data_IF_717922214291
#
_entry.id   IF_717922214291
#
_cell.length_a   1.000
_cell.length_b   1.000
_cell.length_c   1.000
_cell.angle_alpha   90.00
_cell.angle_beta   90.00
_cell.angle_gamma   90.00
#
_symmetry.space_group_name_H-M   'P 1'
#
loop_
_entity.id
_entity.type
_entity.pdbx_description
1 polymer ?
#
# COMPACT_ATOMS: atom_id res chain seq x y z
N UNK A 1 -50.28 -66.09 -33.43
CA UNK A 1 -49.47 -66.90 -32.23
C UNK A 1 -49.75 -65.60 -31.02
N UNK A 2 -50.02 -66.20 -30.17
CA UNK A 2 -50.43 -64.90 -28.79
C UNK A 2 -48.51 -65.18 -28.44
N UNK A 3 -48.62 -63.63 -28.26
CA UNK A 3 -47.12 -63.64 -27.97
C UNK A 3 -46.91 -63.94 -26.77
N UNK A 4 -46.22 -64.41 -25.47
CA UNK A 4 -46.21 -63.98 -23.94
C UNK A 4 -45.82 -62.75 -23.59
N UNK A 5 -46.40 -62.50 -22.24
CA UNK A 5 -45.99 -61.22 -21.55
C UNK A 5 -44.16 -61.13 -21.11
N UNK A 6 -43.76 -62.36 -21.26
CA UNK A 6 -42.45 -62.63 -20.72
C UNK A 6 -41.35 -61.93 -22.53
N UNK A 7 -41.95 -62.36 -23.09
CA UNK A 7 -41.32 -61.60 -24.99
C UNK A 7 -41.47 -60.22 -24.63
N UNK A 8 -42.44 -59.79 -24.15
CA UNK A 8 -42.76 -58.21 -24.50
C UNK A 8 -42.12 -57.71 -23.42
N UNK A 9 -42.33 -58.18 -22.45
CA UNK A 9 -41.17 -57.19 -21.22
C UNK A 9 -39.94 -57.39 -21.05
N UNK A 10 -39.30 -58.82 -22.12
CA UNK A 10 -37.94 -58.66 -22.78
C UNK A 10 -37.69 -57.48 -23.43
N UNK A 11 -38.63 -56.68 -24.15
CA UNK A 11 -38.47 -55.99 -25.46
C UNK A 11 -38.76 -54.63 -25.16
N UNK A 12 -39.64 -54.41 -23.91
CA UNK A 12 -40.00 -53.07 -23.75
C UNK A 12 -38.82 -51.96 -23.30
N UNK A 13 -37.82 -52.34 -22.66
CA UNK A 13 -36.59 -51.29 -22.52
C UNK A 13 -36.06 -51.08 -23.77
N UNK A 14 -35.90 -51.69 -24.51
CA UNK A 14 -35.21 -51.15 -26.13
C UNK A 14 -36.88 -50.49 -26.99
N UNK A 15 -37.98 -51.37 -26.68
CA UNK A 15 -39.28 -49.73 -26.89
C UNK A 15 -39.24 -48.29 -26.56
N UNK A 16 -38.82 -48.74 -25.46
CA UNK A 16 -38.97 -47.09 -24.70
C UNK A 16 -37.79 -46.13 -25.42
N UNK A 17 -37.01 -46.89 -25.36
CA UNK A 17 -35.33 -46.42 -25.80
C UNK A 17 -35.58 -45.76 -27.77
N UNK A 18 -36.55 -46.89 -28.17
CA UNK A 18 -37.11 -46.41 -29.64
C UNK A 18 -36.16 -46.98 -30.79
N UNK A 19 -35.77 -48.08 -29.94
CA UNK A 19 -34.66 -49.02 -30.45
C UNK A 19 -35.01 -50.17 -31.44
N UNK A 20 -36.11 -50.70 -31.53
CA UNK A 20 -37.03 -51.99 -31.96
C UNK A 20 -37.24 -51.24 -33.37
N UNK A 21 -37.29 -52.33 -34.61
CA UNK A 21 -37.56 -52.28 -35.66
C UNK A 21 -39.05 -51.99 -35.84
N UNK A 22 -39.92 -51.80 -36.81
CA UNK A 22 -41.33 -51.25 -37.02
C UNK A 22 -41.98 -52.48 -36.83
N UNK A 23 -42.18 -53.73 -37.42
CA UNK A 23 -42.49 -54.60 -36.72
C UNK A 23 -42.58 -55.79 -35.66
N UNK A 24 -41.21 -55.42 -34.97
CA UNK A 24 -41.27 -55.66 -33.60
C UNK A 24 -42.35 -54.04 -32.50
N UNK A 25 -42.11 -52.88 -32.82
CA UNK A 25 -42.75 -51.81 -32.46
C UNK A 25 -44.57 -52.15 -31.95
N UNK A 26 -45.09 -52.75 -33.76
CA UNK A 26 -46.44 -52.88 -33.62
C UNK A 26 -46.66 -54.38 -32.88
N UNK A 27 -45.94 -55.15 -32.56
CA UNK A 27 -46.22 -56.71 -31.73
C UNK A 27 -46.13 -56.28 -30.54
N UNK A 28 -45.58 -54.94 -29.89
CA UNK A 28 -45.31 -54.89 -28.99
C UNK A 28 -46.74 -53.81 -28.26
N UNK A 29 -46.97 -52.89 -29.19
CA UNK A 29 -47.93 -52.04 -29.36
C UNK A 29 -49.29 -52.62 -29.16
N UNK A 30 -49.90 -53.86 -30.34
CA UNK A 30 -50.94 -54.83 -29.81
C UNK A 30 -51.20 -55.77 -28.86
N UNK A 31 -49.84 -55.86 -27.77
CA UNK A 31 -49.84 -56.84 -27.01
C UNK A 31 -50.49 -55.78 -25.34
N UNK A 32 -49.62 -54.36 -25.78
CA UNK A 32 -50.06 -53.44 -25.01
C UNK A 32 -51.21 -53.15 -24.60
N UNK A 33 -51.98 -52.83 -25.68
CA UNK A 33 -53.31 -52.97 -25.99
C UNK A 33 -54.72 -53.40 -25.23
N UNK A 34 -53.60 -54.81 -24.87
CA UNK A 34 -54.62 -56.14 -24.65
C UNK A 34 -54.30 -56.49 -23.18
N UNK A 35 -53.14 -56.45 -22.77
CA UNK A 35 -52.55 -56.56 -21.17
C UNK A 35 -52.11 -55.33 -20.45
N UNK A 36 -52.90 -55.30 -19.49
CA UNK A 36 -52.54 -53.88 -18.60
C UNK A 36 -51.38 -54.29 -17.46
N UNK A 37 -50.91 -55.07 -17.49
CA UNK A 37 -49.71 -55.46 -16.57
C UNK A 37 -48.39 -54.99 -17.39
N UNK A 38 -48.66 -55.58 -18.89
CA UNK A 38 -46.78 -55.16 -19.78
C UNK A 38 -47.31 -53.63 -19.64
N UNK A 39 -48.48 -52.68 -20.34
CA UNK A 39 -48.81 -51.23 -20.03
C UNK A 39 -47.95 -50.57 -18.81
N UNK A 40 -48.50 -51.53 -17.58
CA UNK A 40 -47.86 -50.72 -16.53
C UNK A 40 -46.27 -50.91 -16.06
N UNK A 41 -45.60 -51.98 -16.24
CA UNK A 41 -44.41 -52.20 -16.64
C UNK A 41 -43.60 -51.34 -17.50
N UNK A 42 -44.27 -50.58 -18.74
CA UNK A 42 -43.66 -49.62 -19.28
C UNK A 42 -44.11 -48.21 -19.05
N UNK A 43 -44.75 -47.84 -17.98
CA UNK A 43 -44.99 -46.83 -17.64
C UNK A 43 -44.43 -46.57 -16.29
N UNK A 44 -44.01 -47.57 -15.64
CA UNK A 44 -42.93 -47.52 -14.92
C UNK A 44 -41.18 -47.29 -15.22
N UNK A 45 -40.93 -47.85 -16.35
CA UNK A 45 -39.66 -47.61 -17.05
C UNK A 45 -39.90 -46.19 -17.78
N UNK A 46 -40.88 -45.59 -18.12
CA UNK A 46 -40.54 -44.01 -18.71
C UNK A 46 -40.77 -43.36 -17.58
N UNK A 47 -41.20 -43.67 -16.13
CA UNK A 47 -41.47 -42.57 -15.04
C UNK A 47 -39.58 -43.03 -14.54
N UNK A 48 -38.80 -43.61 -14.59
CA UNK A 48 -37.99 -44.17 -14.01
C UNK A 48 -36.81 -43.30 -14.80
N UNK A 49 -36.89 -42.78 -16.13
CA UNK A 49 -36.13 -42.36 -16.40
C UNK A 49 -36.05 -40.85 -16.53
N UNK A 50 -37.41 -40.56 -16.50
CA UNK A 50 -37.21 -38.94 -15.67
C UNK A 50 -36.05 -38.80 -14.75
N UNK A 51 -35.24 -38.98 -14.94
CA UNK A 51 -33.99 -38.30 -13.82
C UNK A 51 -33.83 -37.36 -13.78
N UNK A 52 -34.65 -36.55 -12.60
CA UNK A 52 -34.37 -35.11 -12.45
C UNK A 52 -33.01 -34.56 -13.06
N UNK A 53 -32.56 -34.30 -13.78
CA UNK A 53 -31.19 -33.34 -14.16
C UNK A 53 -31.14 -32.16 -12.89
N UNK A 54 -30.50 -32.24 -11.76
CA UNK A 54 -30.32 -31.12 -11.25
C UNK A 54 -29.48 -30.04 -11.64
N UNK A 55 -30.28 -29.15 -12.49
CA UNK A 55 -29.34 -28.05 -13.19
C UNK A 55 -28.73 -26.73 -12.30
N UNK A 56 -28.92 -27.18 -11.16
CA UNK A 56 -28.67 -26.01 -10.30
C UNK A 56 -27.23 -25.78 -10.58
N UNK A 57 -26.76 -24.89 -11.13
CA UNK A 57 -25.38 -24.25 -10.98
C UNK A 57 -25.00 -23.25 -10.50
N UNK A 58 -25.54 -22.94 -9.38
CA UNK A 58 -25.69 -22.34 -8.48
C UNK A 58 -24.39 -22.20 -7.59
N UNK A 59 -24.28 -23.52 -7.28
CA UNK A 59 -22.98 -24.32 -6.69
C UNK A 59 -21.50 -23.44 -7.02
N UNK A 60 -21.55 -23.50 -8.67
CA UNK A 60 -20.46 -23.04 -9.37
C UNK A 60 -20.46 -21.79 -9.44
N UNK A 61 -21.02 -20.98 -9.73
CA UNK A 61 -21.08 -19.59 -9.61
C UNK A 61 -21.13 -18.87 -8.38
N UNK A 62 -21.09 -19.57 -7.02
CA UNK A 62 -20.40 -19.21 -6.09
C UNK A 62 -19.16 -19.63 -5.39
N UNK A 63 -18.46 -20.80 -6.36
CA UNK A 63 -17.31 -20.92 -6.49
C UNK A 63 -16.39 -19.89 -7.00
N UNK A 64 -16.99 -19.71 -8.58
CA UNK A 64 -16.31 -19.44 -9.21
C UNK A 64 -16.16 -17.47 -8.61
N UNK A 65 -17.11 -17.14 -8.21
CA UNK A 65 -16.81 -15.98 -7.13
C UNK A 65 -16.60 -15.63 -6.46
N UNK A 66 -16.48 -16.79 -5.55
CA UNK A 66 -15.50 -17.00 -3.74
C UNK A 66 -14.08 -16.86 -4.34
N UNK A 67 -13.34 -17.23 -5.67
CA UNK A 67 -12.29 -17.78 -6.06
C UNK A 67 -12.17 -16.50 -6.68
N UNK A 68 -12.65 -15.57 -7.60
CA UNK A 68 -11.88 -14.51 -8.03
C UNK A 68 -12.24 -13.52 -7.19
N UNK A 69 -13.11 -13.47 -5.68
CA UNK A 69 -12.77 -12.54 -4.85
C UNK A 69 -11.22 -12.90 -4.15
N UNK A 70 -10.93 -13.78 -3.79
CA UNK A 70 -9.63 -14.35 -3.33
C UNK A 70 -8.53 -13.56 -4.40
N UNK A 71 -8.62 -14.28 -5.25
CA UNK A 71 -7.74 -13.59 -6.41
C UNK A 71 -7.84 -11.99 -6.77
N UNK A 72 -8.57 -11.06 -6.49
CA UNK A 72 -8.51 -9.98 -6.38
C UNK A 72 -8.11 -9.43 -4.74
N UNK A 73 -8.23 -10.14 -3.59
CA UNK A 73 -7.90 -9.62 -2.54
C UNK A 73 -6.12 -10.19 -2.79
N UNK A 74 -5.80 -11.01 -3.52
CA UNK A 74 -4.21 -11.16 -3.31
C UNK A 74 -3.45 -10.26 -4.40
N UNK A 75 -4.35 -10.11 -5.47
CA UNK A 75 -3.93 -8.96 -5.89
C UNK A 75 -3.52 -7.80 -5.37
N UNK A 76 -4.36 -6.79 -4.61
CA UNK A 76 -4.59 -5.58 -4.15
C UNK A 76 -3.27 -6.25 -3.18
N UNK A 77 -3.60 -6.70 -2.20
CA UNK A 77 -2.32 -6.61 -1.31
C UNK A 77 -0.89 -6.76 -1.71
N UNK A 78 -0.75 -7.49 -2.80
CA UNK A 78 0.57 -7.51 -3.74
C UNK A 78 0.99 -6.13 -4.27
N UNK A 79 -0.05 -5.39 -4.55
CA UNK A 79 -0.20 -4.09 -5.20
C UNK A 79 0.40 -3.64 -3.95
N UNK A 80 -0.42 -3.20 -3.01
CA UNK A 80 0.12 -2.59 -1.51
C UNK A 80 1.46 -2.88 -1.08
N UNK A 81 1.26 -3.83 -0.99
CA UNK A 81 3.18 -4.18 -0.48
C UNK A 81 3.95 -3.07 -1.64
N UNK A 82 3.88 -3.88 -2.83
CA UNK A 82 5.00 -3.09 -3.89
C UNK A 82 5.36 -1.88 -3.69
N UNK A 83 4.00 -0.95 -3.86
CA UNK A 83 3.87 0.50 -3.51
C UNK A 83 4.12 0.66 -2.28
N UNK A 84 3.95 -0.38 -0.99
CA UNK A 84 5.19 0.64 0.39
C UNK A 84 6.97 0.04 0.05
N UNK A 85 7.24 -0.97 -0.95
CA UNK A 85 8.41 -1.20 -1.02
C UNK A 85 9.13 -0.01 -1.79
N UNK A 86 8.60 0.34 -2.91
CA UNK A 86 8.81 1.69 -3.88
C UNK A 86 8.86 3.15 -2.92
N UNK A 87 8.40 3.23 -2.52
CA UNK A 87 7.88 4.29 -0.99
C UNK A 87 9.21 4.24 -0.18
N UNK A 88 9.85 3.49 0.17
CA UNK A 88 11.04 3.14 1.10
C UNK A 88 11.80 3.24 0.42
N UNK A 89 12.23 2.92 -1.20
CA UNK A 89 13.37 2.60 -1.55
C UNK A 89 13.44 4.31 -2.57
N UNK A 90 12.68 4.94 -2.96
CA UNK A 90 12.31 6.47 -3.22
C UNK A 90 13.02 7.12 -1.82
N UNK A 91 12.54 6.88 -0.73
CA UNK A 91 12.49 7.42 0.46
C UNK A 91 14.53 7.42 0.72
N UNK A 92 14.86 6.34 0.25
CA UNK A 92 16.11 5.78 0.74
C UNK A 92 17.43 6.20 -0.21
N UNK A 93 16.56 6.52 -1.02
CA UNK A 93 17.32 6.95 -2.43
C UNK A 93 17.34 8.64 -2.61
N UNK A 94 16.32 9.24 -1.76
CA UNK A 94 16.33 11.04 -1.86
C UNK A 94 16.72 11.40 -0.72
N UNK A 95 17.33 10.47 0.64
CA UNK A 95 17.59 10.92 2.15
C UNK A 95 18.73 11.99 1.51
N UNK A 96 18.42 13.42 2.42
CA UNK A 96 19.78 14.54 2.22
C UNK A 96 21.22 13.76 2.68
N UNK A 97 21.80 13.73 2.29
CA UNK A 97 23.25 13.76 2.40
C UNK A 97 24.07 14.99 2.38
N UNK A 98 23.74 15.69 4.14
CA UNK A 98 24.42 17.40 3.59
C UNK A 98 25.99 17.21 3.45
N UNK A 99 26.43 18.28 2.67
CA UNK A 99 27.46 18.13 2.22
C UNK A 99 28.59 19.02 2.77
N UNK A 100 29.41 18.98 3.94
CA UNK A 100 30.87 19.77 4.32
C UNK A 100 30.81 20.69 3.16
N UNK A 101 31.40 21.91 3.99
CA UNK A 101 31.78 23.10 2.67
C UNK A 101 33.06 22.53 2.23
N UNK A 102 32.93 23.08 1.15
CA UNK A 102 34.69 23.31 0.01
C UNK A 102 34.18 24.65 -0.96
N UNK A 103 35.44 24.94 -1.34
CA UNK A 103 35.46 26.57 -2.11
C UNK A 103 34.96 26.23 -3.51
N UNK A 104 34.57 24.43 -4.01
CA UNK A 104 34.19 24.58 -5.70
C UNK A 104 32.68 24.14 -5.04
N UNK A 105 32.50 23.70 -4.14
CA UNK A 105 30.75 23.70 -3.92
C UNK A 105 30.27 24.84 -4.07
N UNK A 106 30.26 25.84 -2.77
CA UNK A 106 29.19 26.68 -2.98
C UNK A 106 30.10 27.98 -3.35
N UNK A 107 30.29 28.91 -4.19
CA UNK A 107 30.72 30.58 -4.63
C UNK A 107 30.22 31.25 -4.48
N UNK A 108 30.67 32.52 -3.50
CA UNK A 108 30.07 33.48 -2.88
C UNK A 108 30.58 34.87 -3.71
N UNK A 109 29.55 35.33 -5.02
CA UNK A 109 30.18 36.36 -5.69
C UNK A 109 29.13 37.10 -5.23
N UNK A 110 29.96 38.95 -6.00
CA UNK A 110 29.47 40.28 -5.32
C UNK A 110 29.23 40.85 -6.88
N UNK A 111 28.41 41.23 -7.88
CA UNK A 111 27.93 41.12 -9.18
C UNK A 111 27.68 42.78 -9.22
N UNK A 112 28.13 43.52 -8.13
CA UNK A 112 27.98 44.90 -7.92
C UNK A 112 26.70 45.37 -7.47
N UNK A 113 26.22 46.64 -7.44
CA UNK A 113 25.39 47.88 -6.60
C UNK A 113 25.23 46.66 -5.23
N UNK A 114 26.30 46.18 -4.77
CA UNK A 114 25.86 45.32 -3.24
C UNK A 114 25.31 44.16 -3.50
N UNK A 115 25.08 43.98 -4.78
CA UNK A 115 24.11 42.32 -4.98
C UNK A 115 25.52 41.08 -4.77
N UNK A 116 24.86 40.21 -4.07
CA UNK A 116 25.70 38.79 -3.71
C UNK A 116 25.03 37.53 -4.19
N UNK A 117 25.85 37.13 -5.31
CA UNK A 117 25.05 35.91 -5.75
C UNK A 117 25.69 34.48 -5.01
N UNK A 118 24.71 33.58 -4.78
CA UNK A 118 25.47 32.30 -4.62
C UNK A 118 25.10 31.53 -5.83
N UNK A 119 26.59 31.01 -6.17
CA UNK A 119 26.75 30.03 -7.26
C UNK A 119 26.77 28.42 -6.62
N UNK A 120 26.46 27.15 -7.34
CA UNK A 120 26.25 26.10 -6.26
C UNK A 120 26.95 25.52 -7.77
N UNK A 121 27.72 24.08 -7.19
CA UNK A 121 27.92 23.35 -8.01
C UNK A 121 27.41 21.87 -8.61
N UNK A 122 27.27 21.54 -9.53
CA UNK A 122 26.43 20.33 -10.16
C UNK A 122 26.21 18.79 -9.18
N UNK A 123 27.11 19.17 -8.24
CA UNK A 123 27.18 17.69 -7.33
C UNK A 123 25.70 18.33 -6.32
N UNK A 124 25.64 19.50 -6.06
CA UNK A 124 24.20 19.69 -4.88
C UNK A 124 22.82 19.68 -5.47
N UNK A 125 22.57 18.63 -5.11
CA UNK A 125 21.01 18.68 -5.07
C UNK A 125 19.80 19.65 -4.36
N UNK A 126 20.28 20.18 -3.74
CA UNK A 126 19.63 21.45 -2.82
C UNK A 126 20.25 21.88 -1.46
N UNK A 127 19.77 22.88 -1.57
CA UNK A 127 20.02 24.09 -0.33
C UNK A 127 19.01 24.50 0.34
N UNK A 128 19.12 25.00 1.54
CA UNK A 128 18.78 25.97 2.51
C UNK A 128 19.39 27.25 2.78
N UNK A 129 18.55 28.36 2.61
CA UNK A 129 19.38 29.78 3.04
C UNK A 129 18.44 30.59 3.86
N UNK A 130 18.80 30.40 5.54
CA UNK A 130 18.56 31.36 6.49
C UNK A 130 19.10 32.90 6.33
N UNK A 131 18.06 33.66 7.12
CA UNK A 131 18.80 34.94 7.08
C UNK A 131 17.92 35.64 8.30
N UNK A 132 18.86 36.38 8.73
CA UNK A 132 18.42 37.36 9.67
C UNK A 132 19.24 38.78 9.77
N UNK A 133 18.45 39.67 10.67
CA UNK A 133 18.97 40.70 10.79
C UNK A 133 19.84 41.40 12.17
N UNK A 134 20.81 41.83 11.69
CA UNK A 134 21.77 42.59 12.63
C UNK A 134 22.07 43.62 12.56
N UNK A 135 22.70 44.45 13.34
CA UNK A 135 22.82 46.09 13.70
C UNK A 135 23.77 46.29 12.40
N UNK A 136 24.30 45.61 11.85
CA UNK A 136 25.21 45.52 10.58
C UNK A 136 24.44 45.71 8.69
N UNK A 137 23.54 44.86 9.27
CA UNK A 137 22.92 44.52 7.96
C UNK A 137 22.34 42.79 7.78
N UNK A 138 21.83 42.40 7.05
CA UNK A 138 21.60 40.60 6.91
C UNK A 138 22.64 39.50 7.19
N UNK A 139 22.86 38.51 7.90
CA UNK A 139 23.54 37.55 8.04
C UNK A 139 23.11 36.65 7.23
N UNK A 140 23.32 35.56 6.12
CA UNK A 140 22.99 34.84 5.31
C UNK A 140 23.37 33.31 6.37
N UNK A 141 22.94 32.60 6.31
CA UNK A 141 23.38 30.69 6.56
C UNK A 141 23.14 29.72 5.55
N UNK A 142 23.95 29.16 4.67
CA UNK A 142 23.77 28.87 3.89
C UNK A 142 23.73 27.01 3.92
N UNK A 143 23.03 26.02 3.66
CA UNK A 143 23.50 24.57 4.28
C UNK A 143 23.08 23.86 2.92
N UNK A 144 23.76 23.02 2.19
CA UNK A 144 23.84 22.10 0.63
C UNK A 144 23.75 20.74 0.86
N UNK A 145 22.43 19.79 0.19
CA UNK A 145 23.11 18.80 0.83
C UNK A 145 23.07 17.66 -0.92
N UNK A 146 23.28 16.76 -1.49
CA UNK A 146 23.02 15.66 -2.07
C UNK A 146 22.26 14.61 -1.89
N UNK A 147 22.16 14.00 -2.57
CA UNK A 147 21.08 12.38 -2.29
C UNK A 147 21.94 11.22 -3.30
N UNK A 148 21.81 9.95 -2.72
CA UNK A 148 22.35 8.91 -3.89
C UNK A 148 21.73 8.74 -5.10
N UNK A 149 20.39 9.39 -5.38
CA UNK A 149 19.14 9.58 -6.66
C UNK A 149 20.48 10.54 -7.84
N UNK A 150 20.46 11.53 -7.10
CA UNK A 150 21.41 12.64 -7.30
C UNK A 150 22.72 12.35 -7.59
N UNK A 151 23.18 11.44 -7.27
CA UNK A 151 24.58 10.94 -7.63
C UNK A 151 24.69 10.16 -8.47
N UNK A 152 23.87 9.19 -8.72
CA UNK A 152 24.08 7.99 -9.11
C UNK A 152 22.76 7.67 -10.64
N UNK A 153 21.98 8.65 -10.04
CA UNK A 153 21.16 8.19 -11.12
C UNK A 153 20.54 9.37 -12.68
N UNK A 154 20.60 10.25 -11.79
CA UNK A 154 20.11 11.94 -12.76
C UNK A 154 20.89 13.04 -12.22
N UNK A 155 21.49 13.95 -12.43
CA UNK A 155 21.78 14.85 -11.68
C UNK A 155 20.56 16.21 -12.43
N UNK A 156 20.33 16.58 -10.84
CA UNK A 156 19.42 17.72 -10.95
C UNK A 156 20.66 19.08 -10.87
N UNK A 157 20.40 19.70 -11.73
CA UNK A 157 21.50 21.33 -11.51
C UNK A 157 20.29 22.35 -10.89
N UNK A 158 20.78 22.86 -9.99
CA UNK A 158 19.98 23.82 -8.90
C UNK A 158 20.73 25.13 -9.45
N UNK A 159 19.60 26.08 -9.82
CA UNK A 159 20.11 27.17 -10.34
C UNK A 159 20.78 28.24 -9.23
N UNK A 160 21.75 28.95 -9.92
CA UNK A 160 22.19 30.02 -9.13
C UNK A 160 21.54 31.35 -8.25
N UNK A 161 21.51 31.03 -7.17
CA UNK A 161 20.13 32.53 -6.28
C UNK A 161 21.19 33.75 -5.67
N UNK A 162 20.16 34.90 -5.90
CA UNK A 162 20.53 36.16 -5.68
C UNK A 162 20.31 36.00 -4.23
N UNK A 163 21.28 36.47 -3.22
CA UNK A 163 20.80 35.92 -1.57
C UNK A 163 20.13 37.16 -1.44
N UNK A 164 20.21 38.44 -2.02
CA UNK A 164 19.59 40.16 -1.72
C UNK A 164 18.96 40.35 -2.65
N UNK A 165 17.45 39.65 -2.74
CA UNK A 165 16.75 39.94 -3.88
C UNK A 165 16.32 41.72 -3.66
N UNK A 166 16.20 42.21 -2.86
CA UNK A 166 15.46 43.35 -2.25
C UNK A 166 16.51 44.31 -2.48
N UNK A 167 17.93 44.19 -2.57
CA UNK A 167 18.91 45.38 -2.72
C UNK A 167 19.03 45.48 -0.82
N UNK A 168 19.12 44.33 -0.39
CA UNK A 168 19.58 44.34 1.13
C UNK A 168 20.73 44.59 1.29
N UNK A 169 21.49 45.13 2.24
CA UNK A 169 22.90 44.73 2.86
C UNK A 169 23.33 43.53 3.64
N UNK A 170 24.31 42.55 2.22
CA UNK A 170 24.51 41.61 3.10
C UNK A 170 25.95 41.35 3.72
N UNK A 171 25.92 41.33 5.48
CA UNK A 171 27.05 41.66 6.03
C UNK A 171 28.42 40.50 5.82
N UNK A 172 27.11 39.14 6.14
CA UNK A 172 28.33 38.13 5.87
C UNK A 172 27.69 37.38 5.36
N UNK A 173 27.83 35.82 5.04
CA UNK A 173 27.53 34.62 4.83
C UNK A 173 28.07 33.55 5.71
N UNK A 174 27.94 32.67 6.29
CA UNK A 174 28.40 31.81 6.79
C UNK A 174 27.81 30.50 6.17
N UNK A 175 28.25 29.19 5.67
CA UNK A 175 28.23 27.71 5.29
C UNK A 175 28.41 27.07 6.53
N UNK A 176 27.08 25.91 7.05
CA UNK A 176 26.62 25.51 8.07
C UNK A 176 27.34 23.59 7.75
N UNK A 177 28.25 23.71 8.70
CA UNK A 177 28.93 22.61 8.62
C UNK A 177 28.32 21.08 8.97
N UNK A 178 26.80 20.60 8.71
CA UNK A 178 26.30 20.21 9.51
C UNK A 178 26.49 18.80 10.84
N UNK A 179 26.93 19.73 11.08
CA UNK A 179 27.37 18.91 12.48
C UNK A 179 28.88 17.90 12.58
N UNK A 180 29.44 18.75 12.03
CA UNK A 180 30.90 18.12 11.79
C UNK A 180 32.07 18.94 12.00
N UNK A 181 31.75 20.40 11.65
CA UNK A 181 32.39 21.59 12.23
C UNK A 181 31.88 22.71 12.67
N UNK A 182 32.26 24.02 13.32
CA UNK A 182 31.57 24.93 13.19
C UNK A 182 31.62 25.76 11.56
N UNK A 183 30.72 26.46 12.04
CA UNK A 183 30.19 27.82 10.50
C UNK A 183 30.96 27.84 9.83
N UNK A 184 31.57 27.93 8.54
CA UNK A 184 32.82 28.62 7.35
C UNK A 184 32.40 29.88 7.42
N UNK A 185 33.04 31.10 7.64
CA UNK A 185 32.65 32.44 7.22
C UNK A 185 32.96 32.16 5.58
N UNK A 186 32.22 32.30 4.93
CA UNK A 186 32.61 32.23 3.48
C UNK A 186 32.33 33.58 2.31
N UNK A 187 32.05 34.64 2.96
CA UNK A 187 32.06 36.15 2.30
C UNK A 187 31.33 37.04 3.72
N UNK A 188 32.05 38.16 3.07
CA UNK A 188 31.59 39.43 4.49
C UNK A 188 32.57 39.47 5.40
N UNK A 189 32.41 39.82 6.70
CA UNK A 189 33.31 40.36 7.72
C UNK A 189 32.73 38.78 9.37
N UNK A 190 33.80 38.54 9.53
CA UNK A 190 33.72 37.96 11.08
C UNK A 190 33.07 38.47 12.09
N UNK A 191 31.50 38.40 11.95
CA UNK A 191 30.65 39.17 13.62
C UNK A 191 30.71 38.70 14.72
N UNK A 192 31.29 37.15 14.67
CA UNK A 192 31.12 36.34 15.98
C UNK A 192 32.17 35.47 15.91
N UNK A 193 32.88 35.75 16.19
CA UNK A 193 34.53 34.66 16.56
C UNK A 193 34.87 33.81 17.12
N UNK A 194 33.76 33.37 18.03
CA UNK A 194 33.72 32.43 18.59
C UNK A 194 32.19 32.04 18.83
N UNK A 195 30.84 32.30 17.98
CA UNK A 195 30.10 31.58 17.84
C UNK A 195 29.96 31.37 16.48
N UNK A 196 29.40 29.87 16.33
CA UNK A 196 28.60 29.08 15.73
C UNK A 196 27.60 28.53 15.85
N UNK A 197 26.40 28.78 14.41
CA UNK A 197 24.78 28.19 14.88
C UNK A 197 24.82 26.60 14.51
N UNK A 198 24.45 25.69 15.28
CA UNK A 198 24.14 24.48 15.24
C UNK A 198 22.47 24.32 14.48
N UNK A 199 22.59 23.76 13.18
CA UNK A 199 21.41 22.95 12.70
C UNK A 199 20.87 22.25 13.17
N UNK A 200 19.81 22.32 14.30
CA UNK A 200 19.62 20.84 15.00
C UNK A 200 18.26 20.25 14.00
N UNK A 201 18.56 18.77 14.72
CA UNK A 201 17.70 18.25 14.06
C UNK A 201 16.61 17.85 14.90
N UNK A 202 15.32 18.39 13.90
CA UNK A 202 14.01 18.43 14.62
C UNK A 202 13.43 17.51 15.13
N UNK A 203 12.90 17.54 16.43
CA UNK A 203 12.27 16.16 17.15
C UNK A 203 10.78 15.98 17.17
N UNK A 204 10.05 16.58 16.29
CA UNK A 204 9.09 17.04 16.46
C UNK A 204 8.14 15.65 16.08
N UNK A 205 8.99 14.33 15.37
CA UNK A 205 8.86 13.35 14.64
C UNK A 205 8.23 12.34 16.13
N UNK A 206 8.81 12.50 17.35
CA UNK A 206 8.45 12.13 18.36
C UNK A 206 7.24 11.84 19.38
N UNK A 207 7.33 13.58 18.85
CA UNK A 207 5.69 13.46 19.75
C UNK A 207 4.44 12.81 19.12
N UNK A 208 4.87 12.15 17.62
CA UNK A 208 3.57 11.59 16.72
C UNK A 208 3.53 9.74 17.00
N UNK A 209 5.09 9.89 17.24
CA UNK A 209 5.37 8.44 18.00
C UNK A 209 4.80 7.88 19.33
N UNK A 210 5.11 8.92 19.94
CA UNK A 210 4.10 8.91 21.08
C UNK A 210 3.11 8.67 21.34
N UNK A 211 1.97 9.56 20.62
CA UNK A 211 0.77 9.95 20.85
C UNK A 211 0.52 8.61 20.15
N UNK A 212 0.94 8.20 18.81
CA UNK A 212 0.39 6.83 18.04
C UNK A 212 0.41 5.63 19.24
N UNK A 213 1.34 5.57 19.49
CA UNK A 213 2.05 4.37 21.35
C UNK A 213 1.12 4.40 21.41
N UNK A 214 0.44 5.94 22.84
CA UNK A 214 -0.21 5.83 23.41
C UNK A 214 -1.63 5.41 22.74
N UNK A 215 -2.27 5.90 21.89
CA UNK A 215 -3.57 5.47 20.94
C UNK A 215 -3.78 3.98 20.47
N UNK A 216 -2.18 3.52 20.46
CA UNK A 216 -2.63 1.96 20.08
C UNK A 216 -2.95 1.16 21.44
N UNK A 217 -2.00 1.67 22.55
CA UNK A 217 -2.29 0.97 23.94
C UNK A 217 -3.60 1.20 24.58
N UNK A 218 -4.51 2.59 23.97
CA UNK A 218 -5.98 2.66 24.88
C UNK A 218 -6.45 2.03 23.59
N UNK A 219 -6.68 1.91 22.58
CA UNK A 219 -7.31 0.90 21.05
C UNK A 219 -7.44 -0.37 21.74
N UNK A 220 -5.96 -1.00 22.10
CA UNK A 220 -6.12 -2.52 22.07
C UNK A 220 -6.51 -2.52 23.51
N UNK A 221 -6.41 -1.88 24.39
CA UNK A 221 -7.12 -2.64 25.88
C UNK A 221 -8.75 -2.41 25.77
N UNK A 222 -9.33 -1.32 24.56
CA UNK A 222 -10.73 -1.45 24.56
C UNK A 222 -10.84 -2.92 23.88
N UNK A 223 -9.95 -2.91 22.81
CA UNK A 223 -10.03 -4.55 22.41
C UNK A 223 -10.42 -5.77 23.26
N UNK A 224 -9.29 -5.48 24.14
CA UNK A 224 -9.32 -6.87 25.32
C UNK A 224 -10.79 -6.52 26.11
N UNK A 225 -10.86 -5.80 26.62
CA UNK A 225 -12.05 -5.51 28.13
C UNK A 225 -13.18 -5.92 26.87
N UNK A 226 -13.44 -5.45 25.40
CA UNK A 226 -14.83 -6.00 24.83
C UNK A 226 -14.59 -7.30 23.91
N UNK A 227 -13.61 -7.92 24.19
CA UNK A 227 -13.41 -9.29 23.16
C UNK A 227 -14.76 -9.76 22.90
N UNK A 228 -15.81 -9.87 23.86
CA UNK A 228 -16.89 -10.62 23.82
C UNK A 228 -17.97 -9.81 22.87
N UNK A 229 -17.70 -8.56 22.51
CA UNK A 229 -18.96 -7.57 22.12
C UNK A 229 -17.96 -7.43 20.76
N UNK A 230 -18.92 -8.24 19.55
CA UNK A 230 -18.19 -8.12 18.47
C UNK A 230 -18.05 -7.18 17.75
N UNK A 231 -19.11 -6.03 17.63
CA UNK A 231 -19.40 -4.80 17.15
C UNK A 231 -18.04 -3.68 17.81
N UNK A 232 -17.66 -3.87 19.22
CA UNK A 232 -16.79 -2.86 19.89
C UNK A 232 -15.47 -3.33 19.53
N UNK A 233 -15.46 -4.60 19.32
CA UNK A 233 -14.45 -5.36 18.95
C UNK A 233 -13.59 -5.21 17.99
N UNK A 234 -14.98 -5.08 17.01
CA UNK A 234 -14.18 -4.53 15.38
C UNK A 234 -14.25 -3.36 14.92
N UNK A 235 -14.99 -1.97 15.66
CA UNK A 235 -14.49 -0.86 15.92
C UNK A 235 -12.94 -0.70 16.25
N UNK A 236 -12.72 -1.27 17.11
CA UNK A 236 -11.87 -1.15 18.35
C UNK A 236 -10.81 -1.55 17.28
N UNK A 237 -10.27 -2.72 16.98
CA UNK A 237 -9.10 -3.45 15.81
C UNK A 237 -9.19 -2.12 14.53
N UNK A 238 -10.33 -1.80 13.92
CA UNK A 238 -9.77 -0.49 12.93
C UNK A 238 -9.32 0.42 13.84
N UNK A 239 -9.57 0.64 14.54
CA UNK A 239 -8.98 2.08 15.68
C UNK A 239 -7.35 1.73 15.67
N UNK A 240 -7.22 1.07 16.35
CA UNK A 240 -5.85 0.11 16.77
C UNK A 240 -5.19 -0.23 15.59
N UNK A 241 -5.23 -0.35 14.32
CA UNK A 241 -4.59 -0.82 13.13
C UNK A 241 -4.22 0.66 12.13
N UNK A 242 -4.60 1.83 12.70
CA UNK A 242 -4.41 3.14 12.60
C UNK A 242 -2.90 3.78 13.26
N UNK A 243 -2.85 3.45 14.42
CA UNK A 243 -1.47 4.27 14.86
C UNK A 243 -0.17 3.27 14.76
N UNK A 244 -0.79 1.75 14.71
CA UNK A 244 0.19 0.57 14.16
C UNK A 244 1.00 0.90 13.06
N UNK A 245 -0.03 1.26 12.17
CA UNK A 245 0.47 1.44 10.63
C UNK A 245 1.35 2.45 10.45
N UNK A 246 0.98 3.75 11.51
CA UNK A 246 1.99 4.68 11.52
C UNK A 246 3.15 4.23 12.31
N UNK A 247 3.61 3.31 13.17
CA UNK A 247 4.26 3.30 14.01
C UNK A 247 5.38 2.37 13.26
N UNK A 248 4.84 1.22 12.22
CA UNK A 248 5.55 0.51 11.11
C UNK A 248 5.85 1.66 10.59
N UNK A 249 5.48 2.17 9.32
CA UNK A 249 6.06 3.60 8.46
C UNK A 249 6.98 4.11 8.78
N UNK A 250 7.11 4.50 10.56
CA UNK A 250 8.24 5.82 11.38
C UNK A 250 9.49 4.54 11.31
N UNK A 251 9.02 3.34 11.57
CA UNK A 251 10.18 2.75 11.74
C UNK A 251 10.87 2.29 10.13
N UNK A 252 9.55 2.06 9.11
CA UNK A 252 10.67 1.90 7.70
C UNK A 252 11.14 2.91 6.86
N UNK A 253 10.51 4.43 7.19
CA UNK A 253 11.53 5.40 7.07
C UNK A 253 12.48 6.12 7.98
N UNK A 254 12.83 6.37 9.14
CA UNK A 254 13.40 6.14 10.48
C UNK A 254 14.17 5.94 11.27
N UNK A 255 13.71 4.38 11.12
CA UNK A 255 14.06 3.12 11.63
C UNK A 255 13.70 3.89 13.30
N UNK A 256 14.98 3.38 14.17
CA UNK A 256 14.53 4.15 16.04
C UNK A 256 14.84 5.12 16.06
N UNK A 257 15.30 6.40 15.28
CA UNK A 257 15.91 7.43 15.37
C UNK A 257 14.53 8.08 15.19
N UNK A 258 14.24 9.47 15.96
CA UNK A 258 12.86 9.94 15.58
C UNK A 258 13.62 12.09 15.05
N UNK A 259 14.88 11.92 15.50
CA UNK A 259 15.86 13.18 15.03
C UNK A 259 15.79 13.34 13.20
N UNK A 260 15.35 14.35 12.97
CA UNK A 260 15.46 14.14 11.28
C UNK A 260 15.70 16.32 11.10
N UNK A 261 16.55 16.46 10.14
CA UNK A 261 17.29 17.39 9.42
C UNK A 261 15.94 17.51 8.44
N UNK A 262 15.60 16.95 7.89
CA UNK A 262 14.33 16.85 6.90
C UNK A 262 12.75 16.61 7.21
N UNK A 263 12.37 17.13 8.40
CA UNK A 263 11.38 16.44 9.42
C UNK A 263 9.80 16.31 8.70
N UNK A 264 10.04 17.67 7.46
CA UNK A 264 8.69 17.79 6.76
C UNK A 264 9.06 16.66 5.82
N UNK A 265 9.62 16.71 4.92
CA UNK A 265 10.04 15.43 4.07
C UNK A 265 9.24 14.07 4.75
N UNK A 266 9.92 13.75 5.85
CA UNK A 266 10.35 12.18 6.02
C UNK A 266 8.15 12.07 7.29
N UNK A 267 8.14 13.57 7.17
CA UNK A 267 6.77 13.24 7.77
C UNK A 267 5.42 13.03 6.46
N UNK A 268 5.70 13.03 5.46
CA UNK A 268 4.97 12.47 4.41
C UNK A 268 5.32 11.78 3.73
N UNK A 269 6.24 11.13 3.57
CA UNK A 269 6.97 9.61 3.29
C UNK A 269 6.03 8.78 4.39
N UNK A 270 5.89 8.99 5.53
CA UNK A 270 5.57 8.40 6.75
C UNK A 270 4.06 8.25 6.27
N UNK A 271 3.38 9.70 6.17
CA UNK A 271 1.53 9.29 6.02
C UNK A 271 1.39 8.62 4.62
N UNK A 272 2.47 8.72 3.45
CA UNK A 272 2.44 7.95 2.81
C UNK A 272 2.34 6.21 2.54
N UNK A 273 3.32 5.93 3.45
CA UNK A 273 3.40 4.52 3.71
C UNK A 273 2.01 3.90 4.84
N UNK A 274 0.87 5.26 5.53
CA UNK A 274 0.63 4.65 6.60
C UNK A 274 -1.15 4.18 5.96
N UNK A 275 -0.99 4.89 4.29
CA UNK A 275 -2.61 4.46 3.54
C UNK A 275 -2.04 3.15 3.18
N UNK A 276 -1.23 2.71 2.29
CA UNK A 276 -1.18 1.44 1.84
C UNK A 276 -1.35 0.40 2.88
N UNK A 277 -0.34 0.54 4.32
CA UNK A 277 -0.39 -0.52 5.48
C UNK A 277 -1.56 -0.82 5.79
N UNK A 278 -2.12 -0.19 6.60
CA UNK A 278 -3.51 0.30 7.12
C UNK A 278 -4.51 -0.40 5.76
N UNK A 279 -4.88 -0.11 5.20
CA UNK A 279 -5.61 -0.50 3.69
C UNK A 279 -5.42 -2.22 3.78
N UNK A 280 -3.93 -2.57 4.08
CA UNK A 280 -3.07 -4.20 3.94
C UNK A 280 -3.67 -4.83 5.16
N UNK A 281 -3.65 -3.92 6.56
CA UNK A 281 -4.00 -4.44 7.62
C UNK A 281 -6.07 -4.36 7.69
N UNK A 282 -6.56 -4.10 6.51
CA UNK A 282 -8.13 -4.45 6.96
C UNK A 282 -8.31 -5.30 6.49
N UNK A 283 -7.64 -5.54 5.12
CA UNK A 283 -7.70 -6.18 4.11
C UNK A 283 -7.39 -7.93 4.28
N UNK A 284 -6.32 -8.20 5.17
CA UNK A 284 -5.73 -9.14 5.95
C UNK A 284 -6.85 -9.46 6.88
N UNK A 285 -7.28 -8.57 7.77
CA UNK A 285 -8.33 -8.83 8.87
C UNK A 285 -9.33 -9.68 7.84
N UNK A 286 -10.19 -8.74 7.21
CA UNK A 286 -11.01 -9.48 6.38
C UNK A 286 -10.99 -11.19 5.78
N UNK A 287 -9.62 -11.24 5.49
CA UNK A 287 -9.22 -12.44 5.13
C UNK A 287 -9.06 -13.62 5.75
N UNK A 288 -8.54 -13.48 7.01
CA UNK A 288 -8.96 -14.53 8.16
C UNK A 288 -9.97 -14.21 8.82
N UNK A 289 -10.80 -13.10 8.91
CA UNK A 289 -12.08 -13.65 9.31
C UNK A 289 -13.03 -14.04 8.81
N UNK A 290 -13.01 -14.32 7.15
CA UNK A 290 -13.61 -15.06 6.31
C UNK A 290 -13.39 -16.35 6.53
N UNK A 291 -12.17 -17.01 6.34
CA UNK A 291 -11.59 -18.01 6.97
C UNK A 291 -12.46 -18.90 7.88
N UNK A 292 -12.21 -18.24 9.42
CA UNK A 292 -12.44 -18.73 10.28
C UNK A 292 -13.80 -19.15 10.15
N UNK A 293 -14.74 -17.99 9.89
CA UNK A 293 -16.25 -18.37 9.40
C UNK A 293 -16.69 -19.72 8.80
N UNK A 294 -15.89 -19.39 7.48
CA UNK A 294 -16.15 -21.05 6.24
C UNK A 294 -15.59 -22.13 7.40
N UNK A 295 -14.74 -22.23 8.31
CA UNK A 295 -14.07 -23.23 8.47
C UNK A 295 -14.84 -24.21 9.68
N UNK A 296 -16.06 -23.14 9.89
CA UNK A 296 -17.32 -23.49 11.10
C UNK A 296 -18.74 -23.90 10.14
N UNK A 297 -18.74 -24.33 9.74
CA UNK A 297 -19.56 -24.00 7.87
C UNK A 297 -19.56 -25.71 8.00
N UNK A 298 -18.00 -26.08 7.74
CA UNK A 298 -18.41 -27.48 7.18
C UNK A 298 -17.75 -28.42 8.61
#
# INVERSE_FOLDING_TARGET
MKVTCHVIKDMLPLYSENMLSEDSCKMVEEHIEQCQNCKNDLNDMRTFNEVPVNRDVSPLLKIKSTLRKKKIQTVILSVLFSMIFFIVAFAFLTEPEYIPYNERSVTINEIGNGSVLAQFDDSINGYDIDKYLTDDGYVYHVTTWTNIWNRNIKKSHINNTLLNPNGENVTSVYYYNAGVSEDVLIFGQEIEPDGGVITLPRLNLSYYVIIAAGLAIVSGLVMLINRRNKTVFTFSLKLFFLPVAYLIAHLLIKGFTSTSYAAIRDFYLILLIVMPLYSAFILMWHLTSNYKNNKTLL
#
